data_IF_252266196984
#
_entry.id   IF_252266196984
#
_cell.length_a   1.000
_cell.length_b   1.000
_cell.length_c   1.000
_cell.angle_alpha   90.00
_cell.angle_beta   90.00
_cell.angle_gamma   90.00
#
_symmetry.space_group_name_H-M   'P 1'
#
loop_
_entity.id
_entity.type
_entity.pdbx_description
1 polymer ?
#
# COMPACT_ATOMS: atom_id res chain seq x y z
N UNK A 1 4.37 -3.77 -28.90
CA UNK A 1 5.69 -3.70 -29.41
C UNK A 1 6.64 -4.33 -28.57
N UNK A 2 7.46 -5.42 -28.39
CA UNK A 2 7.98 -6.08 -27.32
C UNK A 2 9.01 -5.37 -27.25
N UNK A 3 10.52 -5.53 -25.98
CA UNK A 3 11.47 -4.89 -25.80
C UNK A 3 12.20 -5.33 -26.61
N UNK A 4 13.12 -4.01 -27.20
CA UNK A 4 13.65 -4.25 -28.21
C UNK A 4 15.33 -4.27 -27.50
N UNK A 5 16.17 -4.40 -28.52
CA UNK A 5 17.46 -4.76 -28.33
C UNK A 5 18.37 -3.21 -27.47
N UNK A 6 18.01 -2.33 -28.33
CA UNK A 6 18.46 -1.10 -27.53
C UNK A 6 17.89 -0.93 -25.73
N UNK A 7 16.12 -1.09 -25.83
CA UNK A 7 15.99 -0.81 -24.19
C UNK A 7 16.79 -1.87 -23.68
N UNK A 8 17.01 -3.20 -23.93
CA UNK A 8 18.23 -3.74 -23.10
C UNK A 8 18.80 -3.36 -22.54
N UNK A 9 20.11 -2.81 -23.45
CA UNK A 9 20.80 -1.97 -23.35
C UNK A 9 21.08 -0.80 -22.39
N UNK A 10 19.99 -0.24 -22.62
CA UNK A 10 19.64 0.86 -21.68
C UNK A 10 19.10 0.71 -20.00
N UNK A 11 18.23 -0.42 -19.97
CA UNK A 11 18.22 -1.05 -18.92
C UNK A 11 19.49 -1.78 -18.18
N UNK A 12 20.68 -1.70 -18.51
CA UNK A 12 21.50 -1.79 -17.59
C UNK A 12 22.21 -0.75 -17.27
N UNK A 13 21.93 0.19 -17.53
CA UNK A 13 22.02 1.66 -17.08
C UNK A 13 21.87 2.26 -16.35
N UNK A 14 19.93 1.98 -16.42
CA UNK A 14 18.91 2.39 -15.93
C UNK A 14 19.26 1.75 -14.55
N UNK A 15 19.48 0.14 -14.27
CA UNK A 15 19.99 -0.61 -13.23
C UNK A 15 20.91 -0.46 -12.50
N UNK A 16 22.11 0.35 -12.42
CA UNK A 16 22.69 1.22 -11.64
C UNK A 16 22.47 2.46 -11.32
N UNK A 17 21.66 3.10 -12.04
CA UNK A 17 21.12 4.40 -11.45
C UNK A 17 20.39 4.09 -10.40
N UNK A 18 19.26 2.91 -10.85
CA UNK A 18 18.21 2.26 -9.82
C UNK A 18 18.79 1.87 -8.21
N UNK A 19 19.66 1.12 -8.35
CA UNK A 19 20.75 1.04 -7.47
C UNK A 19 20.96 2.04 -6.18
N UNK A 20 21.79 2.79 -7.29
CA UNK A 20 22.02 4.34 -6.33
C UNK A 20 21.10 5.01 -5.71
N UNK A 21 19.82 4.76 -6.70
CA UNK A 21 18.92 5.45 -6.08
C UNK A 21 18.41 4.74 -4.89
N UNK A 22 18.00 3.32 -4.48
CA UNK A 22 17.94 2.90 -3.51
C UNK A 22 18.72 2.98 -2.72
N UNK A 23 20.53 2.54 -3.02
CA UNK A 23 21.07 3.19 -1.54
C UNK A 23 20.71 4.85 -0.68
N UNK A 24 20.62 5.26 -1.71
CA UNK A 24 20.05 6.92 -1.43
C UNK A 24 19.07 7.08 -0.59
N UNK A 25 17.72 6.49 -1.08
CA UNK A 25 16.53 6.43 -0.38
C UNK A 25 16.65 5.73 1.11
N UNK A 26 17.14 4.31 0.73
CA UNK A 26 17.61 4.05 2.60
C UNK A 26 17.88 4.78 3.61
N UNK A 27 18.89 5.33 3.29
CA UNK A 27 19.53 6.36 4.58
C UNK A 27 18.86 7.77 4.28
N UNK A 28 17.57 7.75 4.19
CA UNK A 28 16.26 8.46 4.28
C UNK A 28 15.13 7.84 5.00
N UNK A 29 14.74 8.42 6.50
CA UNK A 29 14.02 7.58 7.44
C UNK A 29 12.82 8.18 6.91
N UNK A 30 11.36 7.37 6.31
CA UNK A 30 10.12 7.61 6.24
C UNK A 30 9.03 7.26 6.42
N UNK A 31 8.78 6.94 8.21
CA UNK A 31 7.46 6.38 8.75
C UNK A 31 6.72 7.03 7.54
N UNK A 32 5.06 6.67 7.46
CA UNK A 32 3.97 6.70 7.48
C UNK A 32 4.00 8.12 7.78
N UNK A 33 3.43 9.45 7.57
CA UNK A 33 2.97 10.60 7.84
C UNK A 33 4.22 11.69 8.39
N UNK A 34 5.65 10.73 7.54
CA UNK A 34 7.21 11.81 7.72
C UNK A 34 7.51 11.51 6.38
N UNK A 35 7.41 11.64 5.20
CA UNK A 35 7.96 11.36 4.21
C UNK A 35 8.75 12.94 3.15
N UNK A 36 8.53 14.06 4.10
CA UNK A 36 9.16 15.04 3.47
C UNK A 36 10.52 14.64 3.09
N UNK A 37 11.68 13.99 3.70
CA UNK A 37 13.18 13.82 3.09
C UNK A 37 12.88 13.14 2.29
N UNK A 38 12.01 12.25 1.90
CA UNK A 38 11.92 11.13 0.54
C UNK A 38 11.04 11.81 -0.48
N UNK A 39 10.03 12.42 -0.32
CA UNK A 39 9.28 13.33 -1.61
C UNK A 39 10.30 14.84 -1.64
N UNK A 40 11.09 15.38 -0.56
CA UNK A 40 12.26 15.93 -1.27
C UNK A 40 13.10 15.28 -2.44
N UNK A 41 13.53 14.35 -1.98
CA UNK A 41 14.83 13.40 -2.65
C UNK A 41 14.05 13.10 -4.23
N UNK A 42 12.74 12.92 -4.26
CA UNK A 42 12.00 12.37 -5.79
C UNK A 42 11.77 13.48 -6.49
N UNK A 43 11.59 15.02 -5.69
CA UNK A 43 11.00 15.98 -6.61
C UNK A 43 12.29 16.13 -7.10
N UNK A 44 13.17 16.28 -6.50
CA UNK A 44 14.66 16.67 -6.90
C UNK A 44 15.24 15.81 -7.48
N UNK A 45 15.10 14.87 -7.69
CA UNK A 45 15.34 13.81 -8.93
C UNK A 45 14.35 14.10 -10.20
N UNK A 46 13.42 14.33 -9.31
CA UNK A 46 12.70 14.02 -10.97
C UNK A 46 12.92 15.30 -11.93
N UNK A 47 13.47 16.65 -11.46
CA UNK A 47 13.39 17.92 -11.21
C UNK A 47 14.55 17.82 -12.23
N UNK A 48 15.89 17.29 -11.78
CA UNK A 48 17.17 17.68 -12.11
C UNK A 48 17.14 16.42 -13.61
N UNK A 49 16.45 15.18 -13.68
CA UNK A 49 16.12 14.80 -14.54
C UNK A 49 15.35 15.55 -15.26
N UNK A 50 15.12 16.68 -15.46
CA UNK A 50 14.51 16.86 -17.10
C UNK A 50 12.69 16.76 -17.36
N UNK A 51 12.11 15.96 -16.20
CA UNK A 51 10.81 16.34 -16.23
C UNK A 51 10.28 17.58 -15.75
N UNK A 52 9.19 18.17 -16.75
CA UNK A 52 8.32 19.50 -16.15
C UNK A 52 7.22 19.34 -15.38
N UNK A 53 7.08 20.10 -14.62
CA UNK A 53 5.97 20.86 -14.28
C UNK A 53 5.80 19.80 -12.73
N UNK A 54 6.91 19.07 -12.55
CA UNK A 54 6.61 18.43 -11.02
C UNK A 54 6.48 19.31 -9.60
N UNK A 55 5.67 18.93 -9.38
CA UNK A 55 4.57 19.48 -8.18
C UNK A 55 4.67 18.51 -6.82
N UNK A 56 4.98 18.48 -5.73
CA UNK A 56 4.23 18.31 -4.69
C UNK A 56 3.28 18.60 -3.77
N UNK A 57 2.35 17.57 -3.70
CA UNK A 57 0.90 18.10 -3.05
C UNK A 57 1.13 18.27 -1.76
N UNK A 58 -0.18 18.61 -1.00
CA UNK A 58 -0.43 18.61 0.60
C UNK A 58 -0.03 17.17 1.15
N UNK A 59 -0.50 15.91 0.27
CA UNK A 59 -0.47 14.75 1.25
C UNK A 59 1.52 14.16 0.93
N UNK A 60 2.46 15.15 0.35
CA UNK A 60 3.22 15.18 0.07
C UNK A 60 3.60 13.83 -1.11
N UNK A 61 2.62 14.08 -1.93
CA UNK A 61 2.73 13.01 -3.47
C UNK A 61 3.72 13.95 -4.19
N UNK A 62 4.72 13.16 -4.52
CA UNK A 62 5.62 13.81 -5.62
C UNK A 62 4.75 13.59 -7.25
N UNK A 63 4.53 14.00 -7.81
CA UNK A 63 3.99 14.52 -8.98
C UNK A 63 4.44 14.72 -10.38
N UNK A 64 4.96 13.67 -11.16
CA UNK A 64 5.58 13.96 -12.57
C UNK A 64 5.34 13.91 -13.73
N UNK A 65 4.09 14.51 -14.64
CA UNK A 65 3.30 14.47 -15.54
C UNK A 65 4.33 14.31 -16.81
N UNK A 66 3.80 13.05 -17.88
CA UNK A 66 5.09 12.85 -18.75
C UNK A 66 3.90 13.33 -20.22
N UNK A 67 4.03 14.19 -21.11
CA UNK A 67 2.95 13.94 -22.26
C UNK A 67 1.59 14.96 -21.84
N UNK A 68 1.86 15.34 -20.95
CA UNK A 68 0.28 15.96 -20.60
C UNK A 68 0.57 16.90 -19.37
N UNK A 69 -0.18 17.89 -19.30
CA UNK A 69 -0.15 18.82 -18.45
C UNK A 69 -1.54 18.53 -16.93
N UNK A 70 -1.09 18.85 -15.76
CA UNK A 70 -1.82 18.21 -14.72
C UNK A 70 -3.16 19.33 -15.07
N UNK A 71 -2.95 21.05 -15.26
CA UNK A 71 -4.37 21.52 -15.27
C UNK A 71 -5.06 21.20 -16.55
N UNK A 72 -4.77 20.51 -17.51
CA UNK A 72 -5.56 20.15 -18.82
C UNK A 72 -6.71 19.36 -18.24
N UNK A 73 -7.55 18.90 -19.31
CA UNK A 73 -8.88 17.70 -19.10
C UNK A 73 -8.66 16.70 -19.65
N UNK A 74 -7.33 16.58 -20.03
CA UNK A 74 -7.22 15.06 -20.99
C UNK A 74 -7.28 13.82 -19.71
N UNK A 75 -7.64 12.93 -20.58
CA UNK A 75 -7.25 11.27 -19.63
C UNK A 75 -5.86 11.16 -19.68
N UNK A 76 -5.27 10.43 -18.26
CA UNK A 76 -4.15 9.84 -18.37
C UNK A 76 -3.97 8.24 -17.35
N UNK A 77 -3.08 7.38 -17.75
CA UNK A 77 -3.00 6.62 -16.61
C UNK A 77 -1.58 7.35 -15.44
N UNK A 78 -2.37 6.73 -13.98
CA UNK A 78 -1.13 6.83 -13.09
C UNK A 78 -0.48 5.62 -12.80
N UNK A 79 0.85 6.28 -12.41
CA UNK A 79 1.90 4.69 -12.19
C UNK A 79 2.64 5.39 -11.04
N UNK A 80 2.45 4.66 -9.97
CA UNK A 80 2.66 4.97 -9.11
C UNK A 80 3.66 3.73 -7.96
N UNK A 81 4.69 4.63 -7.29
CA UNK A 81 5.25 3.76 -5.84
C UNK A 81 5.54 4.27 -4.88
N UNK A 82 5.20 3.87 -3.20
CA UNK A 82 5.02 4.47 -2.72
C UNK A 82 6.31 4.94 -2.18
N UNK A 83 6.43 6.44 -0.46
CA UNK A 83 7.83 6.84 -0.42
C UNK A 83 7.80 6.31 1.37
N UNK A 84 6.86 5.68 1.71
CA UNK A 84 6.51 5.39 3.17
C UNK A 84 7.13 3.62 3.14
N UNK A 85 7.72 3.84 4.89
CA UNK A 85 7.79 2.12 5.08
C UNK A 85 6.65 2.08 6.87
N UNK A 86 6.57 0.85 7.20
CA UNK A 86 6.32 0.58 7.94
C UNK A 86 6.91 0.47 9.19
N UNK A 87 8.09 1.22 9.53
CA UNK A 87 8.66 1.13 10.63
C UNK A 87 8.58 2.68 10.95
N UNK A 88 8.46 2.57 11.94
CA UNK A 88 8.24 4.26 13.33
C UNK A 88 9.94 5.12 13.12
N UNK A 89 10.75 4.42 12.76
CA UNK A 89 12.19 4.92 12.86
C UNK A 89 12.45 6.46 12.23
N UNK A 90 12.87 7.46 12.60
CA UNK A 90 12.85 9.24 12.57
C UNK A 90 14.47 9.30 12.09
N UNK A 91 15.42 8.45 12.45
CA UNK A 91 16.55 8.10 11.83
C UNK A 91 16.84 6.66 11.23
N UNK A 92 17.89 7.07 10.22
CA UNK A 92 18.32 6.29 9.16
C UNK A 92 18.61 4.41 10.05
N UNK A 93 17.72 3.97 9.56
CA UNK A 93 17.87 2.31 9.39
C UNK A 93 19.40 2.00 8.98
N UNK A 94 19.88 0.46 9.57
CA UNK A 94 21.15 -0.23 9.04
C UNK A 94 20.54 -0.43 7.49
N UNK A 95 21.67 -0.08 6.93
CA UNK A 95 21.91 -0.85 5.33
C UNK A 95 22.95 -1.58 5.30
N UNK A 96 23.06 -2.40 4.49
CA UNK A 96 24.24 -3.75 4.24
C UNK A 96 23.96 -3.87 2.97
N UNK A 97 24.90 -4.15 2.11
CA UNK A 97 25.08 -4.89 1.04
C UNK A 97 25.99 -6.33 1.20
N UNK A 98 25.22 -7.56 0.46
CA UNK A 98 25.58 -8.44 1.30
C UNK A 98 25.18 -9.81 0.28
N UNK A 99 26.25 -10.74 -0.47
CA UNK A 99 25.54 -11.92 -0.97
C UNK A 99 24.79 -11.58 -2.66
N UNK A 100 25.07 -10.46 -2.79
CA UNK A 100 24.08 -9.96 -4.01
C UNK A 100 22.70 -9.47 -3.72
N UNK A 101 22.39 -8.80 -2.53
CA UNK A 101 21.51 -8.38 -1.92
C UNK A 101 21.69 -6.79 -1.13
N UNK A 102 20.82 -5.92 -1.43
CA UNK A 102 20.49 -4.88 -0.60
C UNK A 102 19.74 -5.26 0.85
N UNK A 103 20.24 -5.08 2.01
CA UNK A 103 19.58 -5.32 3.50
C UNK A 103 18.90 -3.97 3.89
N UNK A 104 17.79 -3.29 4.32
CA UNK A 104 17.48 -2.81 5.13
C UNK A 104 16.02 -2.57 4.92
N UNK A 105 15.30 -2.48 6.54
CA UNK A 105 13.63 -2.48 6.40
C UNK A 105 13.02 -1.36 5.57
N UNK A 106 12.16 -1.79 5.06
CA UNK A 106 11.64 -0.88 3.89
C UNK A 106 12.17 -0.98 2.35
N UNK A 107 13.16 -1.48 2.22
CA UNK A 107 14.20 -1.60 0.92
C UNK A 107 13.29 -1.90 -0.32
N UNK A 108 12.51 -3.12 -0.52
CA UNK A 108 11.71 -4.13 -1.05
C UNK A 108 10.32 -3.39 -0.96
N UNK A 109 9.60 -2.66 0.01
CA UNK A 109 8.42 -2.11 0.56
C UNK A 109 8.78 -0.85 0.82
N UNK A 110 8.61 -0.10 0.20
CA UNK A 110 8.48 0.46 -1.73
C UNK A 110 9.95 0.72 -2.34
N UNK A 111 10.96 0.56 -1.71
CA UNK A 111 11.81 1.45 -1.63
C UNK A 111 12.57 1.31 -3.34
N UNK A 112 12.48 -0.04 -3.32
CA UNK A 112 13.35 -0.18 -4.66
C UNK A 112 12.35 -0.45 -6.15
N UNK A 113 11.11 -0.71 -5.80
CA UNK A 113 10.40 -0.52 -6.67
C UNK A 113 9.92 1.13 -7.55
N UNK A 114 10.23 1.71 -6.23
CA UNK A 114 9.81 3.18 -6.83
C UNK A 114 11.43 3.67 -7.55
N UNK A 115 12.50 3.04 -7.11
CA UNK A 115 13.55 3.50 -7.86
C UNK A 115 13.47 2.70 -8.92
N UNK A 116 13.28 1.68 -9.77
CA UNK A 116 12.62 1.14 -10.77
C UNK A 116 11.50 2.17 -11.57
N UNK A 117 10.52 2.49 -10.59
CA UNK A 117 9.34 3.50 -11.57
C UNK A 117 10.40 4.64 -11.81
N UNK A 118 10.90 5.26 -11.10
CA UNK A 118 11.58 6.77 -11.33
C UNK A 118 12.32 6.40 -12.80
N UNK A 119 13.66 5.89 -12.60
CA UNK A 119 14.12 5.64 -13.89
C UNK A 119 14.10 4.69 -15.43
N UNK A 120 12.68 4.07 -15.45
CA UNK A 120 12.40 3.98 -16.51
C UNK A 120 11.30 5.40 -16.98
N UNK A 121 10.27 5.81 -15.46
CA UNK A 121 9.72 7.03 -16.47
C UNK A 121 10.51 8.03 -16.82
N UNK A 122 11.99 8.33 -16.43
CA UNK A 122 13.16 9.24 -17.61
C UNK A 122 13.42 8.46 -18.61
N UNK A 123 13.59 7.21 -18.71
CA UNK A 123 13.59 6.33 -20.17
C UNK A 123 12.29 6.91 -21.02
N UNK A 124 11.27 6.64 -20.27
CA UNK A 124 9.77 6.63 -21.63
C UNK A 124 10.01 8.22 -21.95
N UNK A 125 10.03 9.32 -20.81
CA UNK A 125 9.96 10.85 -21.13
C UNK A 125 11.18 10.85 -21.97
N UNK A 126 12.03 10.60 -22.19
CA UNK A 126 13.25 10.95 -23.28
C UNK A 126 13.29 10.25 -24.31
N UNK A 127 12.60 8.86 -24.79
CA UNK A 127 12.13 8.07 -25.77
C UNK A 127 10.45 7.91 -25.79
N UNK A 128 10.33 8.93 -26.20
CA UNK A 128 8.59 8.75 -26.46
C UNK A 128 8.53 7.78 -27.47
N UNK A 129 7.24 7.07 -27.76
CA UNK A 129 7.33 5.85 -28.86
C UNK A 129 5.80 6.78 -29.72
N UNK A 130 5.73 6.77 -31.19
CA UNK A 130 4.97 7.38 -31.91
C UNK A 130 3.67 7.85 -31.46
N UNK A 131 3.07 6.97 -30.51
CA UNK A 131 1.22 7.36 -29.73
C UNK A 131 1.93 7.19 -28.47
N UNK A 132 2.82 8.25 -27.79
CA UNK A 132 3.00 8.40 -26.09
C UNK A 132 1.50 8.62 -25.66
N UNK A 133 1.76 7.52 -24.58
CA UNK A 133 0.64 7.52 -23.43
C UNK A 133 0.68 9.14 -22.38
N UNK A 134 -0.25 9.18 -22.07
CA UNK A 134 0.30 10.55 -21.16
C UNK A 134 -0.35 9.29 -19.66
N UNK A 135 0.87 10.00 -19.06
CA UNK A 135 1.37 9.08 -17.89
C UNK A 135 2.13 10.33 -16.74
N UNK A 136 0.87 10.23 -15.34
CA UNK A 136 1.49 10.84 -13.85
C UNK A 136 2.41 9.40 -13.26
N UNK A 137 2.88 9.55 -13.33
CA UNK A 137 4.34 9.28 -12.32
C UNK A 137 4.43 10.19 -11.16
N UNK A 138 4.07 9.12 -10.40
CA UNK A 138 4.26 9.45 -9.27
C UNK A 138 4.93 8.57 -7.55
N UNK A 139 5.82 9.48 -6.55
CA UNK A 139 6.28 8.73 -5.50
C UNK A 139 5.02 9.18 -4.52
N UNK A 140 4.08 8.57 -4.19
CA UNK A 140 3.14 8.59 -3.09
C UNK A 140 3.57 8.22 -1.93
N UNK A 141 3.15 9.00 -0.81
CA UNK A 141 3.05 8.87 0.61
C UNK A 141 1.62 7.85 1.33
N UNK A 142 1.88 7.33 2.48
CA UNK A 142 0.89 7.58 3.53
C UNK A 142 0.61 5.55 2.90
N UNK A 143 1.54 5.10 2.12
CA UNK A 143 0.35 3.69 1.81
C UNK A 143 0.42 2.86 2.82
N UNK A 144 1.10 2.67 4.22
CA UNK A 144 1.63 1.62 4.81
C UNK A 144 0.54 2.28 6.26
N UNK A 145 0.43 0.96 6.53
CA UNK A 145 -0.49 0.79 7.69
C UNK A 145 -1.64 1.68 8.09
N UNK A 146 -1.51 2.79 9.44
CA UNK A 146 -2.12 4.28 9.42
C UNK A 146 -2.08 5.10 8.79
N UNK A 147 -1.27 5.34 7.68
CA UNK A 147 -1.69 6.40 6.49
C UNK A 147 -2.47 6.28 5.75
N UNK A 148 -2.88 5.08 5.57
CA UNK A 148 -4.49 4.67 5.34
C UNK A 148 -4.43 5.20 4.20
N UNK A 149 -4.01 5.08 3.23
CA UNK A 149 -3.78 4.97 1.54
C UNK A 149 -3.78 7.05 1.30
N UNK A 150 -3.47 7.72 2.20
CA UNK A 150 -4.09 9.27 1.78
C UNK A 150 -3.26 9.95 1.02
N UNK A 151 -2.09 8.98 0.59
CA UNK A 151 -1.66 9.76 -0.90
C UNK A 151 -2.18 9.49 -2.09
N UNK A 152 -2.57 8.55 -2.05
CA UNK A 152 -3.24 7.73 -3.21
C UNK A 152 -4.89 8.40 -3.21
N UNK A 153 -5.21 8.81 -1.96
CA UNK A 153 -6.22 9.03 -2.07
C UNK A 153 -6.65 10.88 -2.67
N UNK A 154 -5.73 11.39 -2.05
CA UNK A 154 -5.22 12.94 -2.61
C UNK A 154 -5.33 12.76 -4.19
N UNK A 155 -4.52 12.04 -4.71
CA UNK A 155 -4.22 12.22 -5.81
C UNK A 155 -5.57 11.53 -6.93
N UNK A 156 -6.48 10.75 -6.62
CA UNK A 156 -7.84 10.20 -7.02
C UNK A 156 -9.13 11.19 -6.04
N UNK A 157 -8.68 11.71 -5.42
CA UNK A 157 -9.51 13.44 -4.82
C UNK A 157 -9.43 14.13 -6.29
N UNK A 158 -7.95 14.72 -6.72
CA UNK A 158 -8.24 15.64 -7.34
C UNK A 158 -8.31 15.39 -8.97
N UNK A 159 -7.62 13.96 -9.10
CA UNK A 159 -7.63 13.80 -10.58
C UNK A 159 -8.29 12.82 -10.84
N UNK A 160 -8.94 11.62 -10.24
CA UNK A 160 -9.66 10.74 -10.82
C UNK A 160 -10.79 10.38 -11.74
N UNK A 161 -11.79 11.83 -12.07
CA UNK A 161 -12.61 11.72 -13.41
C UNK A 161 -11.51 11.72 -14.84
N UNK A 162 -10.11 12.26 -14.20
CA UNK A 162 -9.52 12.05 -15.51
C UNK A 162 -8.50 10.45 -15.44
N UNK A 163 -8.52 9.64 -14.51
CA UNK A 163 -7.36 8.90 -14.50
C UNK A 163 -8.54 7.28 -15.39
N UNK A 164 -8.24 7.16 -16.57
CA UNK A 164 -8.43 6.32 -17.31
C UNK A 164 -7.63 4.42 -16.94
N UNK A 165 -6.53 4.99 -16.02
CA UNK A 165 -5.95 3.40 -15.68
C UNK A 165 -4.82 3.49 -14.68
N UNK A 166 -4.84 2.75 -13.63
CA UNK A 166 -4.08 2.85 -12.39
C UNK A 166 -2.99 1.64 -12.47
N UNK A 167 -1.58 2.09 -12.03
CA UNK A 167 -0.39 1.10 -12.34
C UNK A 167 -0.05 1.66 -10.94
N UNK A 168 0.14 0.12 -9.34
CA UNK A 168 1.09 0.65 -8.06
C UNK A 168 2.14 -0.31 -8.78
N UNK A 169 3.40 0.37 -7.93
CA UNK A 169 4.63 -1.05 -8.03
C UNK A 169 4.40 -1.18 -6.63
N UNK A 170 3.73 -2.22 -6.18
CA UNK A 170 4.29 -2.54 -4.72
C UNK A 170 3.86 -3.62 -4.85
N UNK A 171 5.07 -4.58 -4.83
CA UNK A 171 5.46 -6.26 -4.36
C UNK A 171 6.76 -6.70 -4.21
N UNK A 172 7.05 -7.46 -3.68
CA UNK A 172 8.40 -8.13 -3.10
C UNK A 172 8.11 -9.27 -4.35
N UNK A 173 7.74 -9.40 -5.31
CA UNK A 173 7.39 -10.71 -6.21
C UNK A 173 6.99 -10.23 -7.91
N UNK A 174 7.57 -10.17 -8.73
CA UNK A 174 7.33 -9.93 -10.15
C UNK A 174 6.16 -10.33 -10.81
N UNK A 175 5.40 -12.17 -10.73
CA UNK A 175 4.65 -12.61 -11.56
C UNK A 175 3.29 -12.87 -10.52
N UNK A 176 2.99 -11.84 -9.17
CA UNK A 176 1.88 -11.56 -8.44
C UNK A 176 1.09 -10.47 -8.78
N UNK A 177 0.09 -10.83 -9.46
CA UNK A 177 -0.62 -9.29 -9.60
C UNK A 177 -1.75 -9.25 -8.74
N UNK A 178 -2.00 -8.14 -7.90
CA UNK A 178 -3.39 -7.83 -7.21
C UNK A 178 -4.12 -7.33 -8.47
N UNK A 179 -5.08 -7.76 -8.04
CA UNK A 179 -6.21 -7.72 -9.21
C UNK A 179 -7.84 -7.67 -8.27
N UNK A 180 -8.03 -7.67 -6.92
CA UNK A 180 -8.78 -7.71 -6.69
C UNK A 180 -8.58 -6.91 -4.85
N UNK A 181 -9.01 -5.68 -4.82
CA UNK A 181 -8.73 -5.13 -3.67
C UNK A 181 -9.59 -5.77 -2.63
N UNK A 182 -8.57 -6.10 -1.38
CA UNK A 182 -9.40 -6.03 -0.25
C UNK A 182 -9.61 -5.23 0.66
N UNK A 183 -10.52 -4.78 1.17
CA UNK A 183 -11.36 -3.68 2.27
C UNK A 183 -10.81 -4.20 3.54
N UNK A 184 -10.39 -3.44 4.32
CA UNK A 184 -10.88 -3.30 5.83
C UNK A 184 -10.84 -2.04 6.61
N UNK A 185 -11.31 -2.23 7.75
CA UNK A 185 -11.91 -1.31 8.73
C UNK A 185 -10.74 -2.02 10.14
N UNK A 186 -10.00 -0.88 10.81
CA UNK A 186 -9.84 -0.72 11.60
C UNK A 186 -9.42 0.13 12.82
N UNK A 187 -9.89 -0.48 13.95
CA UNK A 187 -10.30 0.23 15.15
C UNK A 187 -10.09 0.51 16.57
N UNK A 188 -9.52 1.29 17.24
CA UNK A 188 -9.32 1.39 18.46
C UNK A 188 -10.14 1.19 19.64
N UNK A 189 -10.52 0.33 20.19
CA UNK A 189 -11.71 -0.07 21.15
C UNK A 189 -11.33 0.02 22.75
N UNK A 190 -12.05 1.46 23.24
CA UNK A 190 -11.83 1.76 24.49
C UNK A 190 -12.53 1.17 25.43
N UNK A 191 -12.24 0.45 26.61
CA UNK A 191 -13.24 0.29 27.68
C UNK A 191 -12.77 1.26 29.06
N UNK A 192 -14.23 1.54 29.78
CA UNK A 192 -13.75 1.91 30.61
C UNK A 192 -14.96 1.78 32.12
N UNK A 193 -14.24 1.78 32.98
CA UNK A 193 -15.34 0.64 34.39
C UNK A 193 -14.99 1.85 35.67
N UNK A 194 -14.97 1.17 36.92
CA UNK A 194 -15.70 1.64 38.06
C UNK A 194 -14.04 1.47 38.40
N UNK A 195 -13.15 0.60 38.24
CA UNK A 195 -11.76 0.05 38.92
C UNK A 195 -12.30 0.04 40.49
N UNK A 196 -11.00 0.47 40.84
CA UNK A 196 -10.72 0.20 42.60
C UNK A 196 -9.64 -0.71 43.40
N UNK A 197 -9.80 -0.72 44.66
CA UNK A 197 -8.49 -1.70 45.11
C UNK A 197 -9.63 -2.80 44.94
N UNK A 198 -8.33 -3.90 44.62
CA UNK A 198 -8.85 -5.08 44.26
C UNK A 198 -9.29 -6.10 45.85
N UNK A 199 -9.53 -5.48 46.92
CA UNK A 199 -10.09 -5.68 48.47
C UNK A 199 -10.78 -5.23 48.69
N UNK A 200 -10.72 -4.29 48.81
CA UNK A 200 -11.89 -2.92 49.41
C UNK A 200 -13.05 -2.96 48.61
N UNK A 201 -13.20 -2.54 46.93
CA UNK A 201 -14.00 -2.46 45.84
C UNK A 201 -14.18 -3.96 45.71
N UNK A 202 -14.33 -4.92 45.75
CA UNK A 202 -14.30 -6.14 45.42
C UNK A 202 -15.72 -6.41 45.00
N UNK A 203 -16.13 -6.57 43.89
CA UNK A 203 -17.55 -6.24 42.75
C UNK A 203 -17.55 -5.22 42.29
N UNK A 204 -16.90 -4.00 41.91
CA UNK A 204 -16.86 -3.42 41.01
C UNK A 204 -16.47 -4.06 39.25
N UNK A 205 -16.37 -3.33 38.59
CA UNK A 205 -16.10 -3.91 37.07
C UNK A 205 -15.07 -3.55 36.79
N UNK A 206 -14.36 -4.94 36.35
CA UNK A 206 -12.46 -4.54 36.09
C UNK A 206 -12.95 -4.57 34.17
N UNK A 207 -12.10 -3.25 33.63
CA UNK A 207 -12.35 -3.45 32.34
C UNK A 207 -11.16 -4.05 31.47
N UNK A 208 -10.43 -4.82 31.80
CA UNK A 208 -9.71 -6.31 31.12
C UNK A 208 -10.46 -7.15 31.34
N UNK A 209 -11.18 -7.61 32.73
CA UNK A 209 -12.03 -8.63 32.22
C UNK A 209 -13.66 -8.50 30.98
N UNK A 210 -14.00 -7.05 31.21
CA UNK A 210 -14.78 -6.92 30.34
C UNK A 210 -14.36 -6.72 28.81
N UNK A 211 -12.90 -6.36 28.11
CA UNK A 211 -12.36 -6.28 27.26
C UNK A 211 -12.23 -7.37 26.49
N UNK A 212 -11.97 -8.58 27.77
CA UNK A 212 -11.38 -10.19 27.33
C UNK A 212 -12.96 -10.63 26.75
N UNK A 213 -14.03 -10.05 27.91
CA UNK A 213 -15.15 -10.65 27.43
C UNK A 213 -16.00 -10.51 25.84
N UNK A 214 -15.49 -9.22 25.51
CA UNK A 214 -16.00 -8.10 24.36
C UNK A 214 -15.24 -9.29 23.19
N UNK A 215 -13.74 -9.43 23.32
CA UNK A 215 -13.03 -10.00 22.76
C UNK A 215 -13.04 -11.69 22.28
N UNK A 216 -13.22 -12.15 23.23
CA UNK A 216 -14.25 -13.56 23.45
C UNK A 216 -15.40 -13.81 22.70
N UNK A 217 -16.23 -12.72 22.62
CA UNK A 217 -17.69 -12.70 21.90
C UNK A 217 -17.55 -12.15 20.78
N UNK A 218 -16.37 -11.67 19.83
CA UNK A 218 -15.90 -11.04 18.42
C UNK A 218 -15.48 -12.24 17.85
N UNK A 219 -14.56 -13.05 18.72
CA UNK A 219 -14.03 -14.48 18.00
C UNK A 219 -14.52 -15.75 18.13
N UNK A 220 -16.06 -15.53 18.57
CA UNK A 220 -17.41 -16.48 18.65
C UNK A 220 -18.24 -16.32 17.08
N UNK A 221 -17.70 -15.34 16.31
CA UNK A 221 -18.30 -14.45 15.56
C UNK A 221 -18.32 -15.30 13.96
N UNK A 222 -19.01 -16.10 13.56
CA UNK A 222 -19.12 -17.01 12.07
C UNK A 222 -18.59 -15.97 10.90
N UNK A 223 -17.63 -15.88 10.41
CA UNK A 223 -16.88 -15.25 9.14
C UNK A 223 -18.24 -15.29 7.92
N UNK A 224 -18.76 -13.82 7.16
CA UNK A 224 -19.52 -13.74 6.56
C UNK A 224 -18.46 -14.34 5.32
N UNK A 225 -19.06 -15.25 4.17
CA UNK A 225 -18.25 -15.82 2.84
C UNK A 225 -19.40 -15.60 1.91
N UNK A 226 -18.53 -15.26 0.27
CA UNK A 226 -19.80 -14.63 -0.30
C UNK A 226 -18.51 -16.14 -1.80
N UNK A 227 -19.44 -17.07 -2.26
CA UNK A 227 -18.86 -17.34 -3.62
C UNK A 227 -17.01 -17.92 -3.11
N UNK A 228 -16.05 -17.68 -3.06
CA UNK A 228 -14.43 -17.85 -3.42
C UNK A 228 -13.90 -16.92 -2.33
N UNK A 229 -15.10 -15.75 -1.65
CA UNK A 229 -14.42 -14.70 -1.04
C UNK A 229 -13.71 -14.68 0.50
N UNK A 230 -12.63 -14.27 0.83
CA UNK A 230 -12.32 -14.22 1.99
C UNK A 230 -12.39 -13.25 2.96
N UNK A 231 -13.11 -13.75 4.26
CA UNK A 231 -13.06 -12.72 5.30
C UNK A 231 -12.17 -13.03 6.32
N UNK A 232 -11.26 -12.12 7.03
CA UNK A 232 -10.98 -12.09 8.22
C UNK A 232 -10.89 -11.29 9.91
N UNK A 233 -10.44 -11.58 10.52
CA UNK A 233 -10.64 -10.79 11.54
C UNK A 233 -9.42 -10.75 12.12
N UNK A 234 -9.02 -9.35 13.32
CA UNK A 234 -7.94 -9.88 14.38
C UNK A 234 -8.12 -8.60 15.08
N UNK A 235 -7.33 -9.52 16.76
CA UNK A 235 -7.11 -8.21 17.78
C UNK A 235 -5.33 -8.09 17.67
N UNK A 236 -5.43 -7.26 17.48
CA UNK A 236 -3.67 -7.28 17.11
C UNK A 236 -2.85 -6.74 18.52
N UNK A 237 -3.41 -5.78 19.03
CA UNK A 237 -2.95 -5.21 20.33
C UNK A 237 -4.31 -5.42 21.22
N UNK A 238 -3.51 -5.56 22.74
CA UNK A 238 -4.56 -5.79 23.98
C UNK A 238 -3.85 -4.71 25.07
N UNK A 239 -4.08 -3.70 25.86
CA UNK A 239 -3.31 -2.82 26.94
C UNK A 239 -4.86 -2.69 28.26
N UNK A 240 -3.85 -2.50 29.08
CA UNK A 240 -5.06 -1.84 30.28
C UNK A 240 -4.53 -2.14 31.34
N UNK A 241 -4.73 -2.01 32.50
CA UNK A 241 -4.58 -2.12 34.26
C UNK A 241 -3.45 -1.11 34.24
N UNK A 242 -3.19 -1.30 35.64
CA UNK A 242 -2.06 -0.09 36.36
C UNK A 242 -1.26 -1.03 37.01
N UNK A 243 -1.57 -2.33 38.36
CA UNK A 243 -1.30 -2.75 39.00
C UNK A 243 -1.82 -4.27 39.48
N UNK A 244 -1.00 -5.38 39.70
CA UNK A 244 -1.80 -6.51 40.26
C UNK A 244 -2.97 -6.44 41.54
N UNK A 245 -2.53 -5.24 42.42
CA UNK A 245 -3.96 -5.22 43.25
C UNK A 245 -4.79 -4.00 43.05
N UNK A 246 -4.82 -3.43 41.80
CA UNK A 246 -6.03 -2.43 41.60
C UNK A 246 -7.12 -3.49 40.16
N UNK A 247 -8.17 -3.27 40.41
CA UNK A 247 -9.01 -3.47 39.51
C UNK A 247 -8.91 -2.35 38.83
N UNK A 248 -8.41 -2.95 37.41
CA UNK A 248 -8.65 -2.26 36.42
C UNK A 248 -9.50 -1.40 35.89
N UNK A 249 -9.39 -0.10 35.54
CA UNK A 249 -10.33 1.41 35.05
C UNK A 249 -10.59 1.11 33.69
N UNK A 250 -9.30 1.17 33.22
CA UNK A 250 -9.10 1.04 31.63
C UNK A 250 -8.62 0.24 30.86
N UNK A 251 -9.10 -0.39 29.61
CA UNK A 251 -8.56 -1.60 29.03
C UNK A 251 -8.79 -1.18 27.56
N UNK A 252 -7.89 -1.66 26.84
CA UNK A 252 -8.00 -1.05 25.16
C UNK A 252 -7.49 -2.17 24.46
N UNK A 253 -7.54 -2.46 23.11
CA UNK A 253 -7.24 -2.80 21.99
C UNK A 253 -7.24 -2.54 20.54
N UNK A 254 -6.83 -3.07 19.81
CA UNK A 254 -6.74 -3.04 18.40
C UNK A 254 -7.00 -3.87 17.64
N UNK A 255 -8.48 -3.35 16.98
CA UNK A 255 -8.64 -4.66 16.35
C UNK A 255 -9.28 -4.09 14.44
N UNK A 256 -9.07 -5.50 14.00
CA UNK A 256 -9.50 -5.13 12.32
C UNK A 256 -10.27 -6.10 12.11
N UNK A 257 -10.63 -5.99 10.63
CA UNK A 257 -11.45 -6.98 9.60
C UNK A 257 -11.34 -6.46 8.58
N UNK A 258 -10.81 -8.06 7.56
CA UNK A 258 -10.86 -7.30 5.69
C UNK A 258 -11.64 -8.58 5.55
N UNK A 259 -11.79 -7.75 4.39
CA UNK A 259 -12.65 -8.94 3.37
C UNK A 259 -12.51 -8.02 1.59
N UNK A 260 -12.21 -9.18 0.62
CA UNK A 260 -12.51 -8.97 -0.89
C UNK A 260 -13.56 -8.98 -1.75
N UNK A 261 -14.93 -9.19 -0.62
CA UNK A 261 -16.17 -9.05 -0.78
C UNK A 261 -16.21 -7.95 0.24
N UNK A 262 -17.39 -6.81 -1.03
CA UNK A 262 -17.94 -5.79 -0.26
C UNK A 262 -19.15 -6.20 0.62
N UNK A 263 -20.18 -7.05 0.28
CA UNK A 263 -21.18 -7.69 1.05
C UNK A 263 -20.45 -8.30 2.20
N UNK A 264 -19.50 -9.07 2.47
CA UNK A 264 -19.05 -9.71 3.12
C UNK A 264 -18.17 -8.76 4.61
N UNK A 265 -17.54 -7.39 4.19
CA UNK A 265 -16.99 -5.98 4.79
C UNK A 265 -18.19 -5.53 5.60
N UNK A 266 -19.25 -5.65 4.55
CA UNK A 266 -20.27 -4.52 5.38
C UNK A 266 -20.75 -5.54 6.63
N UNK A 267 -21.12 -6.50 6.12
CA UNK A 267 -21.44 -8.00 7.33
C UNK A 267 -20.69 -7.89 8.33
N UNK A 268 -19.59 -7.85 8.35
CA UNK A 268 -18.79 -7.74 9.36
C UNK A 268 -18.27 -6.60 10.25
N UNK A 269 -18.97 -5.13 9.42
CA UNK A 269 -19.28 -4.02 10.22
C UNK A 269 -20.46 -4.04 10.92
N UNK A 270 -21.68 -4.76 10.34
CA UNK A 270 -22.63 -4.34 11.50
C UNK A 270 -22.67 -5.27 12.39
N UNK A 271 -22.02 -6.87 12.36
CA UNK A 271 -21.50 -7.47 13.52
C UNK A 271 -20.60 -7.07 14.56
N UNK A 272 -19.80 -6.17 14.21
CA UNK A 272 -19.30 -5.28 14.72
C UNK A 272 -19.99 -4.39 15.62
N UNK A 273 -20.80 -3.51 15.22
CA UNK A 273 -21.69 -2.13 15.71
C UNK A 273 -22.67 -3.20 16.64
N UNK A 274 -23.16 -4.32 16.19
CA UNK A 274 -24.07 -4.68 17.07
C UNK A 274 -23.54 -5.49 18.58
N UNK A 275 -22.05 -6.19 18.21
CA UNK A 275 -21.42 -6.27 19.30
C UNK A 275 -20.96 -5.18 20.59
N UNK A 276 -20.71 -3.93 19.91
CA UNK A 276 -20.03 -3.19 21.07
C UNK A 276 -21.73 -2.38 21.24
N UNK A 277 -22.66 -2.44 20.42
CA UNK A 277 -24.23 -1.95 21.71
C UNK A 277 -24.46 -2.75 22.17
N UNK A 278 -24.53 -4.53 22.05
CA UNK A 278 -24.47 -5.45 23.28
C UNK A 278 -23.83 -4.98 24.80
N UNK A 279 -22.47 -4.88 23.91
CA UNK A 279 -21.61 -4.70 25.38
C UNK A 279 -22.13 -3.00 26.02
N UNK A 280 -22.49 -2.31 25.35
CA UNK A 280 -22.92 -1.05 26.03
C UNK A 280 -24.30 -0.71 26.78
N UNK A 281 -24.89 -1.54 26.44
CA UNK A 281 -26.13 -1.97 27.39
C UNK A 281 -26.29 -2.69 28.20
N UNK A 282 -25.28 -3.46 28.81
CA UNK A 282 -24.70 -3.93 29.84
C UNK A 282 -24.33 -2.78 30.99
N UNK A 283 -23.91 -1.63 30.41
CA UNK A 283 -23.48 -0.44 31.41
C UNK A 283 -22.51 0.05 31.36
N UNK A 284 -21.61 -1.07 30.55
CA UNK A 284 -20.26 -0.42 30.19
C UNK A 284 -19.96 0.54 29.25
N UNK A 285 -18.98 1.38 29.47
CA UNK A 285 -18.73 2.26 28.68
C UNK A 285 -17.41 1.93 27.65
N UNK A 286 -18.19 1.91 25.92
CA UNK A 286 -17.32 0.92 25.52
C UNK A 286 -17.32 2.48 24.41
N UNK A 287 -15.95 3.06 23.63
CA UNK A 287 -15.57 4.30 23.21
C UNK A 287 -15.19 3.17 21.72
N UNK A 288 -15.00 3.67 20.95
CA UNK A 288 -14.41 3.10 19.61
C UNK A 288 -14.39 4.34 18.80
N UNK A 289 -13.27 4.06 17.74
CA UNK A 289 -12.13 5.52 17.38
C UNK A 289 -11.91 4.11 15.87
N UNK A 290 -12.27 4.89 14.82
CA UNK A 290 -12.08 4.16 13.37
C UNK A 290 -10.73 4.92 13.22
N UNK A 291 -9.41 4.23 13.41
CA UNK A 291 -8.35 4.15 13.03
C UNK A 291 -7.87 4.22 11.09
N UNK A 292 -8.78 3.68 10.60
CA UNK A 292 -8.48 3.72 9.27
C UNK A 292 -9.57 2.96 8.46
N UNK A 293 -9.79 2.57 7.42
CA UNK A 293 -10.57 2.31 6.30
C UNK A 293 -10.05 2.35 4.59
N UNK A 294 -9.95 0.70 4.40
CA UNK A 294 -9.94 0.86 3.34
C UNK A 294 -10.67 0.29 2.28
N UNK A 295 -10.84 0.65 1.47
CA UNK A 295 -12.51 0.25 0.46
C UNK A 295 -12.41 -1.32 -0.50
N UNK A 296 -13.61 -2.14 -0.59
CA UNK A 296 -13.29 -3.64 -1.64
C UNK A 296 -13.64 -2.78 -2.70
N UNK A 297 -12.68 -3.23 -4.13
CA UNK A 297 -13.38 -3.10 -5.28
C UNK A 297 -14.85 -2.94 -5.47
N UNK A 298 -15.29 -2.42 -6.98
CA UNK A 298 -16.78 -1.99 -7.22
C UNK A 298 -16.60 -2.92 -8.69
N UNK A 299 -17.80 -2.50 -9.49
CA UNK A 299 -17.69 -2.97 -11.20
C UNK A 299 -16.66 -2.31 -11.95
N UNK A 300 -15.82 -3.19 -12.29
CA UNK A 300 -14.83 -2.06 -13.67
C UNK A 300 -15.13 -2.42 -15.05
N UNK A 301 -14.95 -1.81 -15.72
CA UNK A 301 -15.24 -2.04 -17.12
C UNK A 301 -13.96 -3.05 -17.83
N UNK A 302 -15.14 -4.50 -17.47
CA UNK A 302 -14.33 -5.35 -17.67
C UNK A 302 -13.29 -5.53 -19.25
N UNK A 303 -13.14 -5.15 -20.27
CA UNK A 303 -12.27 -5.00 -21.38
C UNK A 303 -11.14 -4.18 -21.24
N UNK A 304 -11.80 -2.64 -20.47
CA UNK A 304 -10.17 -1.98 -20.08
C UNK A 304 -9.04 -2.79 -18.94
N UNK A 305 -9.96 -3.45 -18.51
CA UNK A 305 -9.46 -4.49 -17.04
C UNK A 305 -8.64 -5.12 -17.65
N UNK A 306 -9.32 -6.29 -18.24
CA UNK A 306 -8.39 -7.39 -19.22
C UNK A 306 -7.52 -7.12 -19.84
N UNK A 307 -7.21 -5.65 -20.44
CA UNK A 307 -6.92 -5.13 -21.24
C UNK A 307 -5.28 -4.43 -20.74
N UNK A 308 -5.88 -3.93 -19.63
CA UNK A 308 -4.60 -3.44 -18.32
C UNK A 308 -3.63 -4.84 -17.87
N UNK A 309 -4.47 -6.07 -17.44
CA UNK A 309 -4.21 -7.11 -16.90
C UNK A 309 -3.12 -7.52 -17.78
N UNK A 310 -3.69 -7.77 -19.09
CA UNK A 310 -3.05 -8.40 -20.31
C UNK A 310 -1.80 -8.36 -20.39
N UNK A 311 -1.54 -6.74 -20.78
CA UNK A 311 -0.54 -5.65 -21.14
C UNK A 311 0.67 -6.11 -20.08
N UNK A 312 0.48 -6.55 -18.92
CA UNK A 312 1.42 -6.68 -17.80
C UNK A 312 2.02 -8.35 -17.84
N UNK A 313 0.95 -9.19 -18.21
CA UNK A 313 1.04 -10.37 -18.40
C UNK A 313 1.87 -11.19 -19.79
N UNK A 314 1.65 -9.85 -20.70
CA UNK A 314 2.54 -10.25 -22.04
C UNK A 314 3.98 -10.07 -21.79
N UNK A 315 4.15 -9.08 -20.90
CA UNK A 315 5.37 -8.65 -20.67
C UNK A 315 5.99 -9.54 -19.21
N UNK A 316 5.51 -10.20 -18.92
CA UNK A 316 5.66 -11.52 -18.24
C UNK A 316 6.21 -12.46 -18.69
N UNK A 317 5.38 -12.82 -19.72
CA UNK A 317 6.02 -13.89 -21.08
C UNK A 317 7.14 -13.39 -21.63
N UNK A 318 7.03 -12.49 -22.16
CA UNK A 318 8.18 -11.88 -23.06
C UNK A 318 9.33 -11.43 -22.48
N UNK A 319 9.40 -10.88 -20.98
CA UNK A 319 10.65 -10.76 -20.48
C UNK A 319 11.08 -11.57 -19.45
N UNK A 320 10.29 -12.31 -18.60
CA UNK A 320 10.59 -13.07 -17.59
C UNK A 320 10.33 -15.14 -17.97
N UNK A 321 9.56 -15.07 -19.11
CA UNK A 321 9.36 -16.19 -19.48
C UNK A 321 8.29 -17.20 -18.35
N UNK A 322 7.81 -16.28 -17.35
CA UNK A 322 6.99 -16.66 -16.25
C UNK A 322 5.25 -16.25 -16.82
N UNK A 323 4.40 -17.06 -16.37
CA UNK A 323 2.89 -16.50 -16.50
C UNK A 323 2.98 -15.69 -14.85
N UNK A 324 1.24 -14.71 -15.01
CA UNK A 324 1.02 -14.36 -14.09
C UNK A 324 0.20 -14.51 -12.56
N UNK A 325 -0.37 -14.37 -11.81
CA UNK A 325 -1.00 -14.69 -10.69
C UNK A 325 -1.49 -14.06 -10.13
N UNK A 326 -2.96 -13.66 -10.61
CA UNK A 326 -3.65 -12.91 -9.93
C UNK A 326 -4.17 -12.78 -8.31
N UNK A 327 -4.13 -12.07 -7.74
CA UNK A 327 -4.14 -12.03 -6.38
C UNK A 327 -5.36 -10.73 -5.79
N UNK A 328 -6.05 -11.60 -4.52
CA UNK A 328 -6.54 -10.34 -3.54
C UNK A 328 -4.94 -9.58 -3.13
N UNK A 329 -5.14 -8.25 -2.59
CA UNK A 329 -4.36 -8.00 -1.71
C UNK A 329 -5.08 -6.44 -1.19
N UNK A 330 -4.54 -5.64 -0.11
CA UNK A 330 -4.88 -4.34 0.21
C UNK A 330 -3.70 -3.61 -0.11
N UNK A 331 -3.61 -2.56 -1.23
CA UNK A 331 -2.42 -1.64 -2.03
C UNK A 331 -3.36 -0.18 -1.60
N UNK A 332 -2.53 0.57 -2.74
CA UNK A 332 -3.23 1.86 -3.20
C UNK A 332 -4.17 1.60 -4.41
N UNK A 333 -4.03 0.35 -4.78
CA UNK A 333 -5.19 -0.24 -6.24
C UNK A 333 -6.65 0.28 -5.48
N UNK A 334 -6.61 -0.09 -3.94
CA UNK A 334 -7.93 -0.03 -3.47
C UNK A 334 -9.24 1.28 -3.81
N UNK A 335 -8.34 2.39 -4.22
CA UNK A 335 -8.88 3.45 -4.17
C UNK A 335 -9.44 3.69 -5.56
N UNK A 336 -8.79 3.63 -6.20
CA UNK A 336 -9.01 3.65 -8.14
C UNK A 336 -10.36 2.08 -8.26
N UNK A 337 -9.98 1.22 -7.63
CA UNK A 337 -10.78 -0.23 -7.51
C UNK A 337 -12.25 -0.25 -7.38
N UNK A 338 -12.34 0.85 -5.97
CA UNK A 338 -13.42 1.28 -5.46
C UNK A 338 -14.23 2.21 -6.11
N UNK A 339 -13.71 3.22 -6.81
CA UNK A 339 -14.26 4.03 -7.76
C UNK A 339 -14.60 3.66 -9.21
N UNK A 340 -14.26 2.18 -9.90
CA UNK A 340 -14.67 1.40 -11.14
C UNK A 340 -13.50 1.89 -12.32
N UNK A 341 -12.12 2.42 -11.82
CA UNK A 341 -11.22 2.83 -12.58
C UNK A 341 -10.28 1.15 -12.41
N UNK A 342 -10.05 0.56 -14.42
CA UNK A 342 -8.88 -0.22 -14.10
C UNK A 342 -7.67 0.04 -13.12
N UNK A 343 -7.40 -1.11 -12.58
CA UNK A 343 -6.24 -0.95 -11.66
C UNK A 343 -5.48 -2.38 -11.02
N UNK A 344 -4.40 -2.17 -11.35
CA UNK A 344 -3.44 -3.30 -11.21
C UNK A 344 -1.97 -3.07 -10.20
N UNK A 345 -1.93 -3.96 -9.05
CA UNK A 345 -0.44 -3.70 -8.18
C UNK A 345 0.29 -4.78 -8.44
N UNK A 346 1.45 -4.72 -8.74
CA UNK A 346 2.46 -5.70 -9.07
C UNK A 346 3.91 -5.44 -9.18
N UNK A 347 5.03 -6.09 -8.65
CA UNK A 347 5.87 -5.83 -7.98
C UNK A 347 7.03 -5.87 -9.42
N UNK A 348 8.02 -5.04 -9.31
CA UNK A 348 8.99 -5.22 -10.56
C UNK A 348 10.37 -5.42 -9.87
N UNK A 349 10.37 -6.20 -8.77
CA UNK A 349 12.09 -6.77 -7.59
C UNK A 349 11.37 -8.46 -7.31
N UNK A 350 12.83 -8.58 -6.75
CA UNK A 350 12.25 -10.01 -6.23
C UNK A 350 12.91 -9.76 -4.96
N UNK A 351 11.94 -9.74 -3.46
CA UNK A 351 12.16 -9.71 -2.28
C UNK A 351 12.08 -10.45 -1.23
N UNK A 352 12.31 -10.22 -0.24
CA UNK A 352 11.93 -11.10 0.97
C UNK A 352 11.92 -10.24 2.02
N UNK A 353 11.16 -10.82 3.24
CA UNK A 353 11.15 -9.65 4.46
C UNK A 353 10.33 -8.95 4.41
N UNK A 354 9.52 -8.35 3.78
CA UNK A 354 8.80 -7.33 4.20
C UNK A 354 7.84 -7.48 5.23
N UNK A 355 7.82 -5.96 5.62
CA UNK A 355 7.64 -5.57 7.52
C UNK A 355 8.49 -6.36 8.55
N UNK A 356 9.89 -6.66 8.00
CA UNK A 356 10.74 -6.92 8.77
C UNK A 356 11.34 -6.55 8.82
N UNK A 357 12.36 -6.32 10.10
CA UNK A 357 13.82 -5.89 10.23
C UNK A 357 15.17 -6.96 9.48
N UNK A 358 14.59 -7.79 8.63
CA UNK A 358 15.73 -8.42 7.88
C UNK A 358 15.35 -8.17 6.33
N UNK A 359 14.44 -7.24 6.22
CA UNK A 359 13.86 -7.16 4.80
C UNK A 359 15.30 -6.74 3.56
N UNK A 360 15.22 -7.69 2.58
CA UNK A 360 16.35 -7.41 1.56
C UNK A 360 15.27 -7.94 0.26
N UNK A 361 16.30 -6.76 -0.49
CA UNK A 361 16.01 -6.96 -1.98
C UNK A 361 17.35 -7.64 -2.99
N UNK A 362 16.99 -8.45 -4.20
CA UNK A 362 18.07 -8.85 -4.83
C UNK A 362 18.91 -8.23 -5.94
N UNK A 363 20.16 -7.34 -5.85
CA UNK A 363 19.91 -6.30 -6.19
C UNK A 363 20.17 -6.97 -7.88
N UNK A 364 20.23 -8.07 -8.88
CA UNK A 364 20.18 -8.36 -9.79
C UNK A 364 18.55 -8.14 -10.50
N UNK A 365 17.82 -8.31 -9.53
CA UNK A 365 16.76 -8.32 -9.61
C UNK A 365 16.01 -6.95 -10.41
N UNK A 366 16.39 -5.86 -9.88
CA UNK A 366 16.36 -4.57 -10.46
C UNK A 366 16.61 -4.19 -12.15
N UNK A 367 17.43 -5.37 -12.48
CA UNK A 367 17.85 -5.26 -13.87
C UNK A 367 16.43 -5.85 -14.44
N UNK A 368 16.12 -6.74 -14.06
CA UNK A 368 14.52 -8.02 -14.58
C UNK A 368 13.73 -6.51 -14.06
N UNK A 369 13.41 -6.03 -12.95
CA UNK A 369 12.28 -4.65 -13.27
C UNK A 369 12.46 -3.85 -14.64
N UNK A 370 13.47 -3.06 -14.48
CA UNK A 370 13.96 -2.02 -15.65
C UNK A 370 13.43 -2.78 -17.07
N UNK A 371 14.04 -4.07 -17.40
CA UNK A 371 13.39 -4.88 -18.66
C UNK A 371 12.12 -5.04 -18.61
N UNK A 372 10.94 -5.31 -17.76
CA UNK A 372 9.81 -5.99 -17.75
C UNK A 372 9.00 -4.25 -17.06
N UNK A 373 9.56 -3.36 -16.66
CA UNK A 373 8.54 -2.43 -16.73
C UNK A 373 8.53 -1.64 -17.86
N UNK A 374 9.79 -1.74 -18.55
CA UNK A 374 9.97 -0.87 -19.74
C UNK A 374 8.82 -1.49 -20.95
N UNK A 375 9.39 -3.10 -21.31
CA UNK A 375 8.51 -3.32 -21.96
C UNK A 375 6.71 -3.24 -21.57
N UNK A 376 6.44 -3.18 -20.35
CA UNK A 376 4.91 -2.81 -19.80
C UNK A 376 5.15 -1.19 -20.66
N UNK A 377 5.68 -0.71 -20.50
CA UNK A 377 5.94 1.43 -20.90
C UNK A 377 5.42 1.47 -22.50
N UNK A 378 5.92 0.36 -23.20
CA UNK A 378 5.65 0.69 -24.52
C UNK A 378 5.26 -0.36 -25.49
N UNK A 379 4.65 -1.38 -24.68
CA UNK A 379 3.61 -2.55 -25.17
C UNK A 379 2.31 -1.80 -25.04
N UNK A 380 1.92 -2.01 -27.01
CA UNK A 380 0.78 -1.59 -27.42
C UNK A 380 0.69 -0.27 -27.86
N UNK A 381 2.05 0.44 -27.92
CA UNK A 381 2.43 1.98 -28.73
C UNK A 381 2.71 2.07 -29.58
#
# INVERSE_FOLDING_TARGET
MAITQEMIIHAEKLHQEALQIVRDLCKLPAPSHHEELRAEYCRKWFTENGFRDVTVDDALNVLAPVNFSLGGDEPFTVMMAHTDTVFPDLEPMPFLEKDGFMHCPGVSDDTANLAVLMVCAKYYKDHLPASPEKILFAANSCEEGLGNLKGCRKIMADYGKRVSAFVSLDSSCMNKVVTQAVGSHRYKVSVATEGGHSFASFGNRNAIHSLASLITFLYTVKVPKEGNSTTTYNVGVISGGTSVNTIAQNAEMLYEYRSDSKECLAKMQDLFQHAIEAFRATGIRVDVELLGERPCGTEIPKDAFDALKERYFSSLREVLHVEGLERSGSTDCNIPLSMGIPAVCFGVVRAAGAHTREEKVEMASLLDGCKLFLDFLYRGK
#
